data_IF_175770860660
#
_entry.id   IF_175770860660
#
_cell.length_a   1.000
_cell.length_b   1.000
_cell.length_c   1.000
_cell.angle_alpha   90.00
_cell.angle_beta   90.00
_cell.angle_gamma   90.00
#
_symmetry.space_group_name_H-M   'P 1'
#
loop_
_entity.id
_entity.type
_entity.pdbx_description
1 polymer ?
#
# COMPACT_ATOMS: atom_id res chain seq x y z
N UNK A 1 27.52 -36.86 -30.06
CA UNK A 1 27.41 -35.27 -30.16
C UNK A 1 26.41 -34.81 -29.90
N UNK A 2 26.61 -33.62 -29.26
CA UNK A 2 25.23 -32.95 -28.81
C UNK A 2 24.07 -32.78 -29.23
N UNK A 3 22.64 -32.19 -29.27
CA UNK A 3 22.47 -31.85 -27.94
C UNK A 3 20.93 -31.89 -27.34
N UNK A 4 20.96 -31.83 -26.10
CA UNK A 4 19.56 -31.61 -25.31
C UNK A 4 19.13 -30.02 -25.26
N UNK A 5 18.14 -29.54 -25.48
CA UNK A 5 17.63 -28.08 -24.95
C UNK A 5 16.44 -27.93 -25.41
N UNK A 6 15.62 -27.68 -24.23
CA UNK A 6 14.07 -27.00 -24.36
C UNK A 6 13.18 -27.23 -23.87
N UNK A 7 12.16 -26.89 -23.14
CA UNK A 7 12.47 -25.54 -22.31
C UNK A 7 12.27 -25.71 -21.02
N UNK A 8 13.31 -25.33 -20.26
CA UNK A 8 13.23 -25.06 -18.70
C UNK A 8 12.12 -25.71 -18.33
N UNK A 9 12.23 -26.69 -17.34
CA UNK A 9 11.09 -27.15 -16.12
C UNK A 9 10.70 -25.33 -15.73
N UNK A 10 9.68 -25.13 -14.89
CA UNK A 10 9.21 -23.85 -14.61
C UNK A 10 9.84 -24.14 -13.21
N UNK A 11 11.61 -23.61 -12.67
CA UNK A 11 11.92 -23.65 -11.66
C UNK A 11 10.94 -23.04 -10.53
N UNK A 12 10.92 -23.37 -9.08
CA UNK A 12 10.08 -22.95 -7.96
C UNK A 12 9.93 -21.28 -8.31
N UNK A 13 9.19 -20.31 -9.00
CA UNK A 13 8.41 -19.46 -8.65
C UNK A 13 7.38 -19.68 -8.70
N UNK A 14 6.04 -20.77 -8.93
CA UNK A 14 4.96 -21.23 -8.59
C UNK A 14 4.77 -21.51 -7.30
N UNK A 15 5.46 -21.23 -6.06
CA UNK A 15 4.95 -20.87 -5.01
C UNK A 15 5.42 -19.99 -3.53
N UNK A 16 5.01 -18.73 -4.52
CA UNK A 16 4.90 -17.69 -3.97
C UNK A 16 3.26 -17.33 -3.81
N UNK A 17 2.40 -17.31 -2.40
CA UNK A 17 1.36 -16.93 -2.43
C UNK A 17 1.48 -15.73 -2.20
N UNK A 18 2.07 -14.83 -2.96
CA UNK A 18 1.68 -13.12 -3.13
C UNK A 18 1.80 -12.78 -4.64
N UNK A 19 0.83 -12.94 -5.09
CA UNK A 19 0.69 -11.91 -6.63
C UNK A 19 0.63 -10.01 -6.67
N UNK A 20 1.43 -9.77 -5.99
CA UNK A 20 1.67 -8.79 -6.05
C UNK A 20 1.39 -7.77 -7.47
N UNK A 21 0.21 -7.76 -8.16
CA UNK A 21 -0.30 -7.47 -9.44
C UNK A 21 -0.26 -5.74 -8.64
N UNK A 22 0.79 -5.01 -9.13
CA UNK A 22 1.19 -3.56 -9.32
C UNK A 22 0.19 -3.73 -10.61
N UNK A 23 -0.74 -3.06 -11.05
CA UNK A 23 -1.54 -3.07 -11.88
C UNK A 23 -1.70 -1.46 -11.67
N UNK A 24 -0.99 -0.29 -12.57
CA UNK A 24 -1.02 1.10 -12.40
C UNK A 24 -2.50 0.89 -13.13
N UNK A 25 -3.34 1.52 -12.35
CA UNK A 25 -5.31 1.94 -13.03
C UNK A 25 -4.90 3.05 -13.17
N UNK A 26 -5.11 3.83 -14.59
CA UNK A 26 -4.76 4.88 -14.33
C UNK A 26 -5.90 5.90 -14.17
N UNK A 27 -5.44 6.44 -13.54
CA UNK A 27 -6.95 7.95 -12.74
C UNK A 27 -6.17 8.98 -13.61
N UNK A 28 -7.64 9.39 -14.54
CA UNK A 28 -7.79 10.81 -15.14
C UNK A 28 -7.14 11.53 -13.98
N UNK A 29 -6.66 12.66 -13.99
CA UNK A 29 -6.83 14.02 -13.17
C UNK A 29 -5.63 13.75 -12.31
N UNK A 30 -4.30 13.67 -12.77
CA UNK A 30 -3.14 14.04 -11.95
C UNK A 30 -2.64 13.09 -10.46
N UNK A 31 -2.99 11.65 -10.34
CA UNK A 31 -2.90 10.68 -9.74
C UNK A 31 -2.79 9.38 -10.20
N UNK A 32 -2.31 8.38 -9.62
CA UNK A 32 -2.08 6.73 -9.53
C UNK A 32 -2.62 6.17 -9.15
N UNK A 33 -3.06 5.20 -9.50
CA UNK A 33 -3.54 3.87 -8.08
C UNK A 33 -3.06 2.27 -8.38
N UNK A 34 -2.29 2.14 -7.41
CA UNK A 34 -1.35 1.25 -6.99
C UNK A 34 -2.86 0.00 -6.42
N UNK A 35 -2.85 -1.42 -7.23
CA UNK A 35 -3.31 -2.10 -6.66
C UNK A 35 -2.85 -3.33 -6.23
N UNK A 36 -2.68 -3.69 -4.74
CA UNK A 36 -2.01 -5.03 -3.89
C UNK A 36 -3.12 -6.17 -4.11
N UNK A 37 -2.69 -7.01 -4.17
CA UNK A 37 -3.98 -8.29 -4.08
C UNK A 37 -3.34 -9.44 -3.69
N UNK A 38 -4.30 -10.25 -2.44
CA UNK A 38 -3.75 -11.58 -2.41
C UNK A 38 -4.99 -12.48 -2.67
N UNK A 39 -5.29 -13.43 -2.94
CA UNK A 39 -6.60 -14.48 -3.91
C UNK A 39 -7.82 -13.10 -3.94
N UNK A 40 -8.49 -13.16 -3.58
CA UNK A 40 -9.80 -12.36 -3.89
C UNK A 40 -9.90 -11.42 -3.14
N UNK A 41 -8.83 -10.86 -2.88
CA UNK A 41 -8.84 -9.61 -1.56
C UNK A 41 -7.47 -8.38 -2.12
N UNK A 42 -8.68 -7.08 -1.86
CA UNK A 42 -7.54 -5.95 -2.55
C UNK A 42 -7.24 -4.75 -1.42
N UNK A 43 -6.09 -4.52 -1.22
CA UNK A 43 -5.95 -2.87 -0.98
C UNK A 43 -5.40 -1.97 -1.98
N UNK A 44 -5.72 -0.75 -2.21
CA UNK A 44 -5.82 0.27 -3.38
C UNK A 44 -4.80 1.23 -2.99
N UNK A 45 -4.01 1.74 -3.71
CA UNK A 45 -3.16 2.76 -2.78
C UNK A 45 -3.32 4.14 -3.30
N UNK A 46 -4.17 5.47 -3.07
CA UNK A 46 -4.20 6.53 -4.11
C UNK A 46 -3.16 7.17 -4.51
N UNK A 47 -2.16 7.45 -4.84
CA UNK A 47 -1.15 8.21 -5.02
C UNK A 47 -1.10 9.73 -5.83
N UNK A 48 -0.54 10.65 -6.02
CA UNK A 48 -0.62 11.99 -6.50
C UNK A 48 0.50 11.79 -7.52
N UNK A 49 0.23 12.23 -8.57
CA UNK A 49 1.44 12.29 -9.82
C UNK A 49 2.49 13.70 -9.27
N UNK A 50 2.03 14.65 -9.06
CA UNK A 50 2.73 15.87 -8.77
C UNK A 50 3.98 15.71 -7.93
N UNK A 51 3.74 14.69 -6.92
CA UNK A 51 4.48 15.33 -5.65
C UNK A 51 5.04 13.29 -5.13
N UNK A 52 4.59 12.48 -5.96
CA UNK A 52 4.17 11.12 -5.36
C UNK A 52 3.79 10.73 -4.05
N UNK A 53 3.03 11.83 -3.54
CA UNK A 53 2.62 11.29 -1.71
C UNK A 53 1.37 10.38 -2.12
N UNK A 54 1.54 9.77 -0.90
CA UNK A 54 -0.01 8.80 -0.76
C UNK A 54 -0.46 9.61 -0.04
N UNK A 55 -1.92 9.75 -0.77
CA UNK A 55 -3.39 10.50 -0.43
C UNK A 55 -4.48 9.79 -0.18
N UNK A 56 -4.35 8.78 -0.38
CA UNK A 56 -5.57 7.32 0.50
C UNK A 56 -5.19 6.10 -0.02
N UNK A 57 -6.42 5.63 1.22
CA UNK A 57 -6.30 4.07 0.59
C UNK A 57 -7.26 3.48 0.52
N UNK A 58 -8.03 2.51 -0.06
CA UNK A 58 -8.57 1.54 -0.07
C UNK A 58 -8.64 0.51 0.31
N UNK A 59 -9.47 0.27 1.27
CA UNK A 59 -9.64 -0.87 1.80
C UNK A 59 -10.65 -1.89 1.51
N UNK A 60 -10.40 -3.67 1.64
CA UNK A 60 -11.05 -4.18 0.95
C UNK A 60 -12.20 -4.63 0.63
N UNK A 61 -12.95 -3.79 1.68
CA UNK A 61 -14.60 -3.68 1.43
C UNK A 61 -14.89 -2.64 0.03
N UNK A 62 -13.90 -1.65 -0.07
CA UNK A 62 -14.53 -0.82 -1.14
C UNK A 62 -14.49 0.74 -0.62
N UNK A 63 -13.87 0.59 0.77
CA UNK A 63 -14.05 1.96 1.24
C UNK A 63 -12.62 2.82 1.21
N UNK A 64 -12.74 4.00 1.37
CA UNK A 64 -11.77 5.21 1.19
C UNK A 64 -11.50 5.42 2.71
N UNK A 65 -10.19 6.47 2.93
CA UNK A 65 -9.80 6.36 3.52
C UNK A 65 -8.41 7.93 3.24
N UNK A 66 -8.72 8.83 3.77
CA UNK A 66 -7.61 9.83 2.90
C UNK A 66 -7.15 10.27 4.18
N UNK A 67 -5.69 10.86 3.99
CA UNK A 67 -5.07 11.60 4.69
C UNK A 67 -5.47 12.89 5.48
N UNK A 68 -5.04 13.20 6.76
CA UNK A 68 -5.45 14.35 7.43
C UNK A 68 -4.42 15.41 6.93
N UNK A 69 -5.57 16.95 6.08
CA UNK A 69 -3.93 17.32 5.41
C UNK A 69 -4.10 17.30 4.02
N UNK A 70 -4.86 16.16 3.68
CA UNK A 70 -4.99 15.79 2.17
C UNK A 70 -6.89 16.23 2.01
N UNK A 71 -6.52 16.80 0.55
CA UNK A 71 -8.02 16.78 0.37
C UNK A 71 -8.18 15.56 -0.98
N UNK A 72 -9.02 14.85 -0.88
CA UNK A 72 -9.18 13.74 -1.56
C UNK A 72 -9.58 14.48 -3.36
N UNK A 73 -9.33 13.76 -4.21
CA UNK A 73 -9.69 14.12 -5.31
C UNK A 73 -11.54 13.32 -5.88
N UNK A 74 -12.13 14.34 -6.31
CA UNK A 74 -13.61 14.38 -6.25
C UNK A 74 -14.02 12.66 -6.90
N UNK A 75 -13.60 11.89 -7.17
CA UNK A 75 -13.78 10.80 -7.83
C UNK A 75 -14.39 9.63 -6.74
N UNK A 76 -13.11 9.87 -5.55
CA UNK A 76 -13.47 9.02 -4.27
C UNK A 76 -14.35 10.19 -2.88
N UNK A 77 -13.93 11.43 -3.41
CA UNK A 77 -14.79 12.55 -2.09
C UNK A 77 -15.77 12.07 -1.43
N UNK A 78 -17.01 11.76 -2.43
CA UNK A 78 -18.07 11.48 -1.71
C UNK A 78 -18.05 9.79 -0.90
N UNK A 79 -16.82 9.03 -1.21
CA UNK A 79 -17.18 7.62 -0.48
C UNK A 79 -15.65 7.66 0.57
N UNK A 80 -15.46 8.59 0.63
CA UNK A 80 -14.08 8.49 1.32
C UNK A 80 -14.25 9.16 2.95
N UNK A 81 -13.60 8.70 4.08
CA UNK A 81 -13.60 9.34 5.51
C UNK A 81 -11.68 9.66 5.98
N UNK A 82 -11.46 11.07 6.14
CA UNK A 82 -10.58 11.62 6.72
C UNK A 82 -10.11 10.74 7.89
N UNK A 83 -8.60 10.39 7.73
CA UNK A 83 -8.15 9.46 8.87
C UNK A 83 -7.16 10.39 9.92
N UNK A 84 -7.57 9.99 10.88
CA UNK A 84 -6.74 10.79 12.67
C UNK A 84 -5.24 10.73 11.82
N UNK A 85 -4.45 10.69 11.00
CA UNK A 85 -3.10 10.72 11.00
C UNK A 85 -3.16 11.44 9.56
N UNK A 86 -2.01 12.23 9.35
CA UNK A 86 -1.43 12.79 8.31
C UNK A 86 -0.18 11.82 7.48
N UNK A 87 -0.12 12.03 6.26
CA UNK A 87 0.89 11.08 5.29
C UNK A 87 2.19 11.57 5.86
N UNK A 88 2.42 12.48 6.58
CA UNK A 88 3.65 12.72 6.85
C UNK A 88 4.29 12.01 7.03
N UNK A 89 5.90 11.33 7.39
CA UNK A 89 7.31 10.46 8.00
C UNK A 89 7.28 10.80 9.34
N UNK A 90 6.90 11.98 9.49
CA UNK A 90 7.28 12.05 11.16
C UNK A 90 5.96 11.75 11.84
N UNK A 91 4.56 12.14 11.15
CA UNK A 91 3.23 11.29 11.67
C UNK A 91 3.10 9.85 11.65
N UNK A 92 3.89 9.05 10.74
CA UNK A 92 3.58 8.09 10.72
C UNK A 92 4.75 6.97 11.22
N UNK A 93 5.55 7.63 11.07
CA UNK A 93 7.20 7.06 12.21
C UNK A 93 7.89 8.37 12.52
N UNK A 94 7.47 8.28 14.04
CA UNK A 94 7.87 9.55 14.74
C UNK A 94 9.31 9.23 15.19
N UNK A 95 9.27 7.73 15.57
CA UNK A 95 10.83 7.33 16.19
C UNK A 95 11.94 6.93 15.02
N UNK A 96 11.65 7.91 14.31
CA UNK A 96 12.74 8.41 13.25
C UNK A 96 13.07 6.89 12.40
N UNK A 97 13.56 6.96 11.07
CA UNK A 97 13.54 6.32 10.04
C UNK A 97 13.98 4.53 10.71
N UNK A 98 12.76 4.29 10.97
CA UNK A 98 13.18 2.54 11.24
C UNK A 98 13.37 1.98 10.18
N UNK A 99 14.82 1.58 9.90
CA UNK A 99 14.77 0.41 9.07
C UNK A 99 14.02 -0.44 8.26
N UNK A 100 13.17 0.07 7.46
CA UNK A 100 11.79 -0.76 6.82
C UNK A 100 12.91 -2.28 6.14
N UNK A 101 12.56 -3.44 6.95
CA UNK A 101 13.17 -4.57 5.94
C UNK A 101 12.10 -4.55 5.44
N UNK A 102 12.49 -4.05 3.81
CA UNK A 102 12.06 -4.52 2.30
C UNK A 102 11.84 -5.93 1.93
N UNK A 103 10.81 -6.56 2.17
CA UNK A 103 10.58 -7.77 1.46
C UNK A 103 9.21 -8.47 1.69
N UNK A 104 9.01 -9.28 0.43
CA UNK A 104 7.75 -9.89 0.18
C UNK A 104 6.42 -10.03 1.62
N UNK A 105 7.45 -10.80 2.57
CA UNK A 105 6.96 -10.75 3.94
C UNK A 105 6.12 -10.02 4.92
N UNK A 106 6.99 -8.48 4.60
CA UNK A 106 6.50 -7.22 4.95
C UNK A 106 5.89 -6.58 4.80
N UNK A 107 5.82 -6.90 3.19
CA UNK A 107 5.13 -6.52 2.23
C UNK A 107 3.18 -7.29 2.23
N UNK A 108 3.38 -8.12 2.40
CA UNK A 108 1.60 -9.17 2.83
C UNK A 108 1.92 -8.85 4.15
N UNK A 109 2.64 -8.83 5.39
CA UNK A 109 2.01 -8.21 6.34
C UNK A 109 0.97 -6.91 6.55
N UNK A 110 1.74 -5.92 6.38
CA UNK A 110 1.53 -4.46 5.82
C UNK A 110 0.15 -4.39 5.04
N UNK A 111 0.04 -5.78 4.28
CA UNK A 111 -1.20 -5.75 3.30
C UNK A 111 -2.40 -6.06 4.01
N UNK A 112 -2.56 -7.30 4.89
CA UNK A 112 -2.78 -7.76 5.93
C UNK A 112 -3.43 -6.69 7.14
N UNK A 113 -2.96 -5.95 7.56
CA UNK A 113 -3.20 -4.63 8.49
C UNK A 113 -4.05 -3.72 8.01
N UNK A 114 -3.54 -3.36 6.26
CA UNK A 114 -4.12 -2.67 5.81
C UNK A 114 -5.67 -2.69 5.35
N UNK A 115 -5.77 -4.22 4.93
CA UNK A 115 -7.10 -4.73 4.79
C UNK A 115 -8.11 -4.56 6.05
N UNK A 116 -7.36 -4.29 7.17
CA UNK A 116 -8.39 -3.98 8.32
C UNK A 116 -8.40 -2.91 9.11
N UNK A 117 -7.73 -2.17 8.17
CA UNK A 117 -7.68 -0.71 8.75
C UNK A 117 -8.65 -0.30 9.39
N UNK A 118 -8.58 0.64 10.21
CA UNK A 118 -9.63 1.12 11.18
C UNK A 118 -9.58 1.89 12.23
N UNK A 119 -10.02 3.21 11.49
CA UNK A 119 -9.88 4.39 11.81
C UNK A 119 -10.12 5.03 13.20
N UNK A 120 -11.30 4.19 13.75
CA UNK A 120 -11.67 4.62 15.39
C UNK A 120 -10.49 3.82 16.05
N UNK A 121 -9.55 3.39 15.76
CA UNK A 121 -8.83 2.51 16.86
C UNK A 121 -8.12 3.86 17.95
N UNK A 122 -8.09 3.33 19.07
CA UNK A 122 -7.32 4.40 19.88
C UNK A 122 -6.01 4.80 19.59
N UNK A 123 -5.60 5.97 19.91
CA UNK A 123 -4.20 6.42 19.27
C UNK A 123 -3.24 5.64 20.95
N UNK A 124 -2.32 5.32 20.55
CA UNK A 124 -1.45 4.63 21.35
C UNK A 124 -1.64 3.47 21.82
N UNK A 125 -2.34 2.64 21.29
CA UNK A 125 -2.48 1.37 21.11
C UNK A 125 -1.56 0.25 20.09
N UNK A 126 -1.14 -0.62 20.89
CA UNK A 126 -0.53 -1.37 19.26
C UNK A 126 -1.00 -1.15 18.14
N UNK A 127 -2.49 -1.28 18.06
CA UNK A 127 -3.21 -1.80 16.67
C UNK A 127 -3.31 -0.42 15.62
N UNK A 128 -3.51 0.78 16.82
CA UNK A 128 -2.90 1.96 16.19
C UNK A 128 -1.30 2.08 15.53
N UNK A 129 -0.45 1.81 15.95
CA UNK A 129 0.89 1.51 15.78
C UNK A 129 1.54 0.79 14.52
N UNK A 130 0.58 -0.82 14.59
CA UNK A 130 0.44 -1.46 13.33
C UNK A 130 -0.21 -0.71 11.90
N UNK A 131 -1.16 0.05 12.44
CA UNK A 131 -1.54 0.55 10.76
C UNK A 131 -0.59 1.78 10.20
N UNK A 132 -0.04 2.73 11.42
CA UNK A 132 0.24 3.58 11.24
C UNK A 132 1.99 3.26 10.78
N UNK A 133 2.67 2.33 10.99
CA UNK A 133 3.57 1.22 10.78
C UNK A 133 3.55 0.89 9.47
N UNK A 134 2.10 0.22 9.32
CA UNK A 134 2.28 -0.36 7.96
C UNK A 134 1.51 0.57 6.90
N UNK A 135 1.10 1.97 6.99
CA UNK A 135 1.06 3.23 6.07
C UNK A 135 2.41 3.45 5.84
N UNK A 136 3.18 4.20 6.49
CA UNK A 136 4.65 4.64 6.03
C UNK A 136 5.40 3.75 5.39
N UNK A 137 5.58 1.80 5.83
CA UNK A 137 5.70 0.94 4.89
C UNK A 137 5.19 1.36 4.00
N UNK A 138 4.19 1.64 3.33
CA UNK A 138 3.58 1.36 1.53
C UNK A 138 3.87 2.75 1.17
N UNK A 139 4.68 3.56 1.89
CA UNK A 139 5.46 5.09 1.73
C UNK A 139 6.61 4.93 1.02
N UNK A 140 7.71 4.01 1.67
CA UNK A 140 8.45 3.95 1.64
C UNK A 140 8.70 3.20 0.52
N UNK A 141 8.01 1.69 0.05
CA UNK A 141 7.81 0.78 -1.12
C UNK A 141 7.59 1.69 -2.18
N UNK A 142 6.44 2.07 -1.94
CA UNK A 142 5.69 3.07 -3.29
C UNK A 142 5.58 4.44 -3.57
N UNK A 143 6.01 5.07 -2.75
CA UNK A 143 6.42 6.37 -3.30
C UNK A 143 7.84 6.83 -2.96
N UNK A 144 8.17 6.39 -1.87
CA UNK A 144 10.42 6.62 -2.22
C UNK A 144 10.72 6.13 -3.62
N UNK A 145 9.91 4.55 -3.58
CA UNK A 145 10.76 3.78 -4.53
C UNK A 145 10.87 3.97 -5.60
N UNK A 146 9.61 4.90 -6.23
CA UNK A 146 9.29 5.61 -7.38
C UNK A 146 10.62 7.27 -7.60
N UNK A 147 10.39 7.78 -6.69
CA UNK A 147 11.36 9.01 -6.65
C UNK A 147 12.87 8.54 -6.94
#
# INVERSE_FOLDING_TARGET
MAAADGPPEAGPLERAPFMCRNTPTTPANGYFIIRLVEDALSVRLLIRECDGYLVAIQRGDGFWFHFDGETPPDFIAESSVQMRMEASYVSLAPNGRQLFQVGPAQLRNAFCILLKHNNEVAMGTNRYDDQRMALAFMCVVFCEGRR
#
